data_IF_458140494507
#
_entry.id   IF_458140494507
#
_cell.length_a   1.000
_cell.length_b   1.000
_cell.length_c   1.000
_cell.angle_alpha   90.00
_cell.angle_beta   90.00
_cell.angle_gamma   90.00
#
_symmetry.space_group_name_H-M   'P 1'
#
loop_
_entity.id
_entity.type
_entity.pdbx_description
1 polymer ?
#
# COMPACT_ATOMS: atom_id res chain seq x y z
N UNK A 1 -14.76 26.68 14.14
CA UNK A 1 -15.09 24.93 14.82
C UNK A 1 -13.97 25.03 15.27
N UNK A 2 -13.37 24.48 16.44
CA UNK A 2 -12.24 25.04 16.24
C UNK A 2 -11.25 24.18 17.27
N UNK A 3 -9.99 23.67 16.96
CA UNK A 3 -9.14 23.34 17.24
C UNK A 3 -8.95 21.94 18.36
N UNK A 4 -9.58 21.91 18.21
CA UNK A 4 -9.91 21.20 20.06
C UNK A 4 -10.90 19.53 19.31
N UNK A 5 -11.57 19.84 18.03
CA UNK A 5 -11.85 18.43 17.25
C UNK A 5 -10.90 17.57 16.83
N UNK A 6 -9.51 18.58 16.20
CA UNK A 6 -8.48 17.69 15.67
C UNK A 6 -7.28 17.40 16.43
N UNK A 7 -6.80 18.26 17.57
CA UNK A 7 -6.27 17.57 18.66
C UNK A 7 -7.25 16.73 19.50
N UNK A 8 -8.40 16.23 19.08
CA UNK A 8 -8.67 14.98 19.54
C UNK A 8 -8.82 13.76 18.66
N UNK A 9 -8.92 13.86 17.23
CA UNK A 9 -8.75 13.43 16.30
C UNK A 9 -7.03 12.68 16.35
N UNK A 10 -6.13 13.36 16.14
CA UNK A 10 -4.80 13.26 16.09
C UNK A 10 -4.77 12.26 17.39
N UNK A 11 -5.33 12.17 18.59
CA UNK A 11 -5.06 11.64 20.02
C UNK A 11 -5.77 10.30 19.59
N UNK A 12 -6.38 9.88 18.63
CA UNK A 12 -7.46 8.66 18.73
C UNK A 12 -6.59 7.27 17.18
N UNK A 13 -5.05 8.26 16.81
CA UNK A 13 -4.60 7.66 15.86
C UNK A 13 -3.46 6.85 16.72
N UNK A 14 -2.88 5.54 16.20
CA UNK A 14 -1.92 4.93 16.61
C UNK A 14 -0.29 6.07 17.06
N UNK A 15 -0.11 6.40 15.79
CA UNK A 15 0.82 8.09 15.34
C UNK A 15 1.23 8.78 16.34
N UNK A 16 -0.26 9.26 16.83
CA UNK A 16 -0.79 10.66 17.40
C UNK A 16 -0.13 10.37 18.94
N UNK A 17 -0.25 8.34 19.25
CA UNK A 17 -0.01 8.05 21.52
C UNK A 17 1.39 8.60 20.85
N UNK A 18 2.34 8.35 20.35
CA UNK A 18 4.00 7.89 20.41
C UNK A 18 4.00 6.60 21.37
N UNK A 19 5.40 5.68 21.19
CA UNK A 19 5.63 4.62 21.31
C UNK A 19 4.89 4.17 22.63
N UNK A 20 4.48 3.15 22.61
CA UNK A 20 3.92 2.36 23.78
C UNK A 20 5.04 2.44 24.23
N UNK A 21 4.50 2.31 25.55
CA UNK A 21 5.90 2.07 26.63
C UNK A 21 4.87 1.06 27.60
N UNK A 22 5.77 -0.15 27.36
CA UNK A 22 5.00 -1.41 28.00
C UNK A 22 6.40 -1.71 29.63
N UNK A 23 5.51 -1.99 30.21
CA UNK A 23 6.63 -2.85 31.51
C UNK A 23 7.24 -4.42 30.75
N UNK A 24 8.54 -4.72 31.92
CA UNK A 24 8.99 -5.65 31.40
C UNK A 24 8.37 -6.74 31.49
N UNK A 25 7.20 -6.62 32.72
CA UNK A 25 6.13 -7.79 33.01
C UNK A 25 5.61 -8.07 32.00
N UNK A 26 5.07 -6.91 31.32
CA UNK A 26 4.15 -7.26 30.21
C UNK A 26 4.48 -7.49 28.94
N UNK A 27 6.28 -7.36 28.58
CA UNK A 27 7.08 -7.69 27.40
C UNK A 27 7.10 -9.11 27.60
N UNK A 28 7.46 -9.86 28.65
CA UNK A 28 7.65 -11.16 29.07
C UNK A 28 6.25 -11.85 28.73
N UNK A 29 5.49 -11.38 29.13
CA UNK A 29 3.96 -11.88 28.52
C UNK A 29 3.82 -11.59 27.53
N UNK A 30 3.81 -10.81 26.26
CA UNK A 30 3.55 -10.67 24.80
C UNK A 30 4.79 -12.01 24.22
N UNK A 31 6.19 -11.96 24.98
CA UNK A 31 7.15 -12.91 24.22
C UNK A 31 6.40 -14.24 24.40
N UNK A 32 5.77 -14.80 25.54
CA UNK A 32 4.98 -16.00 26.12
C UNK A 32 3.63 -16.12 24.85
N UNK A 33 3.43 -15.21 25.22
CA UNK A 33 2.11 -15.33 23.83
C UNK A 33 2.40 -15.25 22.78
N UNK A 34 3.16 -14.50 22.16
CA UNK A 34 3.94 -15.12 20.73
C UNK A 34 4.37 -16.95 20.37
N UNK A 35 4.62 -16.84 21.51
CA UNK A 35 5.53 -18.60 21.16
C UNK A 35 4.18 -19.45 21.08
N UNK A 36 3.28 -19.26 22.07
CA UNK A 36 2.23 -19.97 21.87
C UNK A 36 1.46 -19.88 20.59
N UNK A 37 1.66 -18.68 19.99
CA UNK A 37 0.65 -18.99 18.96
C UNK A 37 1.53 -19.01 18.08
N UNK A 38 2.85 -19.17 18.05
CA UNK A 38 3.49 -19.78 16.55
C UNK A 38 3.41 -21.79 17.16
N UNK A 39 3.36 -21.80 17.95
CA UNK A 39 3.12 -23.49 18.38
C UNK A 39 2.08 -23.54 17.89
N UNK A 40 0.74 -23.28 18.45
CA UNK A 40 -0.97 -23.01 17.88
C UNK A 40 -0.94 -23.33 16.29
N UNK A 41 -0.50 -22.36 15.74
CA UNK A 41 -0.70 -21.94 14.20
C UNK A 41 0.86 -22.30 13.55
N UNK A 42 1.49 -23.16 13.75
CA UNK A 42 2.53 -23.40 13.22
C UNK A 42 3.47 -22.37 12.13
N UNK A 43 3.58 -21.19 12.61
CA UNK A 43 3.93 -20.08 12.26
C UNK A 43 5.10 -20.25 12.22
N UNK A 44 5.76 -20.21 10.62
CA UNK A 44 7.13 -19.86 10.86
C UNK A 44 7.94 -18.91 10.36
N UNK A 45 9.16 -18.66 11.80
CA UNK A 45 9.79 -17.35 11.73
C UNK A 45 10.50 -16.93 11.14
N UNK A 46 11.35 -17.91 11.35
CA UNK A 46 13.19 -18.08 10.61
C UNK A 46 13.25 -18.33 9.33
N UNK A 47 14.09 -17.32 8.22
CA UNK A 47 14.12 -18.00 7.22
C UNK A 47 15.21 -19.08 6.81
N UNK A 48 14.99 -19.82 6.34
CA UNK A 48 16.46 -20.69 5.77
C UNK A 48 17.69 -20.40 5.24
N UNK A 49 18.64 -20.50 5.50
CA UNK A 49 19.65 -19.65 4.94
C UNK A 49 20.07 -19.99 3.75
N UNK A 50 19.61 -20.44 3.11
CA UNK A 50 19.84 -20.94 0.95
C UNK A 50 18.74 -19.28 0.81
N UNK A 51 17.44 -19.49 1.34
CA UNK A 51 16.53 -18.19 1.15
C UNK A 51 17.23 -16.61 1.43
N UNK A 52 17.87 -16.71 2.44
CA UNK A 52 18.64 -15.48 3.04
C UNK A 52 19.87 -15.04 1.53
N UNK A 53 20.69 -15.84 1.65
CA UNK A 53 21.79 -15.49 0.71
C UNK A 53 21.13 -15.55 -0.70
N UNK A 54 20.03 -16.08 -1.05
CA UNK A 54 19.38 -15.71 -2.65
C UNK A 54 19.30 -13.92 -2.20
N UNK A 55 18.27 -13.23 -1.46
CA UNK A 55 17.89 -12.02 -1.07
C UNK A 55 19.18 -11.44 -1.02
N UNK A 56 20.14 -11.29 -0.35
CA UNK A 56 21.85 -11.08 -0.17
C UNK A 56 22.08 -10.42 -1.96
N UNK A 57 22.07 -11.68 -2.65
CA UNK A 57 22.60 -11.75 -3.95
C UNK A 57 21.29 -10.80 -4.76
N UNK A 58 20.10 -10.77 -4.78
CA UNK A 58 19.16 -10.49 -5.49
C UNK A 58 19.56 -8.74 -5.45
N UNK A 59 19.96 -8.02 -4.00
CA UNK A 59 20.32 -6.72 -3.53
C UNK A 59 21.42 -6.02 -3.94
N UNK A 60 22.66 -7.11 -4.51
CA UNK A 60 23.77 -6.72 -5.26
C UNK A 60 23.40 -5.86 -6.18
N UNK A 61 23.94 -4.32 -6.61
CA UNK A 61 23.93 -3.97 -7.95
C UNK A 61 22.53 -3.69 -8.47
N UNK A 62 22.05 -3.16 -7.36
CA UNK A 62 20.05 -2.98 -7.77
C UNK A 62 20.24 -1.59 -8.70
N UNK A 63 21.15 -0.30 -8.68
CA UNK A 63 21.18 0.93 -9.36
C UNK A 63 21.55 0.49 -10.75
N UNK A 64 22.73 -0.63 -10.94
CA UNK A 64 23.19 -1.46 -12.37
C UNK A 64 21.71 -1.84 -13.31
N UNK A 65 21.21 -2.81 -12.17
CA UNK A 65 20.02 -3.86 -12.59
C UNK A 65 18.63 -2.63 -13.20
N UNK A 66 18.37 -1.30 -12.80
CA UNK A 66 17.52 -0.49 -12.46
C UNK A 66 17.81 -0.09 -13.68
N UNK A 67 19.09 0.50 -13.97
CA UNK A 67 19.48 1.06 -15.06
C UNK A 67 19.41 0.30 -16.78
N UNK A 68 19.35 -0.82 -16.64
CA UNK A 68 19.15 -1.70 -17.61
C UNK A 68 18.09 -1.97 -17.74
N UNK A 69 16.94 -1.69 -17.04
CA UNK A 69 15.60 -2.20 -17.17
C UNK A 69 14.69 -0.76 -17.88
N UNK A 70 15.27 0.61 -17.66
CA UNK A 70 14.85 1.75 -17.96
C UNK A 70 14.32 1.62 -19.77
N UNK A 71 15.25 1.03 -20.44
CA UNK A 71 14.72 1.46 -21.95
C UNK A 71 13.29 0.32 -22.20
N UNK A 72 12.97 -0.55 -21.33
CA UNK A 72 12.00 -1.81 -21.23
C UNK A 72 11.04 -1.34 -20.91
N UNK A 73 11.07 0.33 -19.55
CA UNK A 73 9.91 0.43 -18.76
C UNK A 73 9.23 1.65 -19.19
N UNK A 74 8.26 2.03 -18.66
CA UNK A 74 7.89 3.59 -18.65
C UNK A 74 8.64 4.00 -17.66
N UNK A 75 9.39 5.28 -18.16
CA UNK A 75 10.02 6.31 -17.40
C UNK A 75 9.19 7.33 -16.54
N UNK A 76 8.86 7.36 -15.64
CA UNK A 76 7.59 8.12 -14.63
C UNK A 76 8.73 8.62 -13.22
N UNK A 77 9.87 8.85 -13.57
CA UNK A 77 10.68 9.31 -12.57
C UNK A 77 10.36 11.12 -12.16
N UNK A 78 10.39 11.99 -13.14
CA UNK A 78 9.97 12.93 -13.49
C UNK A 78 8.36 13.41 -12.95
N UNK A 79 7.52 12.15 -13.19
CA UNK A 79 6.02 12.57 -12.37
C UNK A 79 5.94 12.58 -11.18
N UNK A 80 5.12 13.45 -10.26
CA UNK A 80 5.48 13.77 -8.83
C UNK A 80 4.84 12.75 -8.41
N UNK A 81 5.76 11.62 -7.43
CA UNK A 81 4.64 10.44 -6.72
C UNK A 81 5.65 10.66 -5.04
N UNK A 82 4.68 9.96 -4.23
CA UNK A 82 4.76 9.79 -2.99
C UNK A 82 4.41 8.71 -2.27
N UNK A 83 4.69 7.45 -1.02
CA UNK A 83 4.12 6.77 -0.89
C UNK A 83 3.57 7.52 0.60
N UNK A 84 2.47 6.97 1.23
CA UNK A 84 1.99 7.58 3.14
C UNK A 84 1.78 6.38 3.85
N UNK A 85 2.97 5.68 4.60
CA UNK A 85 2.58 4.66 5.71
C UNK A 85 2.34 4.85 6.81
N UNK A 86 2.21 4.17 7.59
CA UNK A 86 2.41 4.11 9.35
C UNK A 86 4.36 4.47 9.05
N UNK A 87 4.30 5.17 10.45
CA UNK A 87 5.38 5.84 11.08
C UNK A 87 6.35 4.91 11.27
N UNK A 88 6.09 3.29 11.91
CA UNK A 88 6.80 2.11 11.71
C UNK A 88 7.14 1.46 10.52
N UNK A 89 6.27 1.38 9.30
CA UNK A 89 6.56 1.00 7.95
C UNK A 89 7.77 1.17 7.64
N UNK A 90 8.61 0.15 6.91
CA UNK A 90 9.71 -0.23 6.52
C UNK A 90 10.12 -0.29 5.34
N UNK A 91 8.78 -1.12 4.55
CA UNK A 91 8.29 -1.58 3.31
C UNK A 91 6.93 -0.81 2.66
N UNK A 92 7.39 -0.12 1.88
CA UNK A 92 6.99 0.95 1.22
C UNK A 92 5.98 0.00 -0.08
N UNK A 93 5.23 -0.24 -0.29
CA UNK A 93 4.57 -1.21 -1.48
C UNK A 93 3.99 -0.50 -2.64
N UNK A 94 3.38 1.06 -2.08
CA UNK A 94 3.10 2.08 -2.89
C UNK A 94 2.95 2.99 -2.45
N UNK A 95 2.87 3.97 -3.76
CA UNK A 95 3.28 5.06 -3.97
C UNK A 95 1.86 5.72 -5.00
N UNK A 96 1.21 7.12 -4.58
CA UNK A 96 0.42 7.75 -5.49
C UNK A 96 1.15 9.30 -6.46
N UNK A 97 0.94 9.23 -7.94
CA UNK A 97 0.80 10.15 -8.25
C UNK A 97 -0.68 10.49 -8.84
N UNK A 98 -0.95 12.15 -8.96
CA UNK A 98 -2.52 12.70 -9.80
C UNK A 98 -2.23 13.54 -10.39
N UNK A 99 -2.80 13.53 -11.13
CA UNK A 99 -3.07 14.86 -12.30
C UNK A 99 -4.32 15.47 -12.52
N UNK A 100 -4.18 16.50 -12.71
CA UNK A 100 -5.90 17.09 -13.21
C UNK A 100 -5.65 17.66 -14.62
N UNK A 101 -6.82 17.04 -15.71
CA UNK A 101 -6.49 18.04 -16.63
C UNK A 101 -8.02 18.76 -17.01
N UNK A 102 -8.16 19.11 -18.23
CA UNK A 102 -9.07 19.36 -18.75
C UNK A 102 -10.80 19.09 -18.11
N UNK A 103 -10.56 18.03 -18.75
CA UNK A 103 -12.01 17.23 -18.68
C UNK A 103 -11.98 16.01 -17.97
N UNK A 104 -10.90 15.59 -17.43
CA UNK A 104 -10.03 13.95 -16.46
C UNK A 104 -9.29 14.40 -15.55
N UNK A 105 -9.64 13.71 -14.50
CA UNK A 105 -8.12 13.17 -13.38
C UNK A 105 -7.10 11.98 -13.84
N UNK A 106 -6.22 12.07 -13.97
CA UNK A 106 -5.30 11.04 -14.32
C UNK A 106 -5.10 10.54 -12.39
N UNK A 107 -4.96 9.19 -12.21
CA UNK A 107 -4.29 8.83 -10.57
C UNK A 107 -3.33 7.41 -11.39
N UNK A 108 -2.12 7.37 -10.52
CA UNK A 108 -1.17 6.75 -10.99
C UNK A 108 -1.05 5.98 -9.13
N UNK A 109 -1.51 4.85 -9.65
CA UNK A 109 -0.90 3.85 -8.11
C UNK A 109 0.35 2.77 -9.12
N UNK A 110 1.26 3.47 -8.71
CA UNK A 110 2.57 2.43 -8.25
C UNK A 110 2.76 1.30 -7.37
N UNK A 111 2.91 0.31 -7.81
CA UNK A 111 3.33 -0.93 -6.63
C UNK A 111 4.41 -1.19 -6.70
N UNK A 112 5.29 -1.50 -5.76
CA UNK A 112 7.08 -2.14 -6.17
C UNK A 112 6.85 -3.82 -7.11
N UNK A 113 7.72 -3.73 -8.22
CA UNK A 113 7.85 -4.64 -8.62
C UNK A 113 8.58 -5.57 -7.99
N UNK A 114 7.78 -6.29 -6.99
CA UNK A 114 8.05 -7.29 -6.48
C UNK A 114 8.77 -8.94 -7.18
N UNK A 115 7.67 -8.80 -8.57
CA UNK A 115 7.75 -9.68 -9.33
C UNK A 115 9.10 -10.05 -10.26
N UNK A 116 9.60 -8.80 -10.11
CA UNK A 116 11.06 -8.21 -10.72
C UNK A 116 12.19 -9.06 -10.08
N UNK A 117 11.94 -9.10 -8.61
CA UNK A 117 13.08 -9.69 -7.66
C UNK A 117 12.30 -11.28 -7.03
N UNK A 118 11.62 -11.75 -6.99
CA UNK A 118 10.90 -12.77 -6.54
C UNK A 118 10.53 -14.00 -7.69
N UNK A 119 11.34 -15.00 -8.44
CA UNK A 119 10.68 -15.35 -9.51
C UNK A 119 10.20 -16.88 -9.71
N UNK A 120 8.61 -17.65 -9.80
CA UNK A 120 8.66 -18.58 -9.96
C UNK A 120 9.22 -20.04 -9.63
N UNK A 121 10.51 -19.59 -9.70
CA UNK A 121 11.70 -20.96 -10.30
C UNK A 121 12.45 -20.61 -8.54
N UNK A 122 12.45 -19.52 -8.56
CA UNK A 122 13.57 -19.33 -6.94
C UNK A 122 13.21 -19.73 -5.41
N UNK A 123 14.23 -19.74 -4.28
CA UNK A 123 14.09 -20.19 -3.50
C UNK A 123 13.47 -19.47 -2.43
N UNK A 124 12.70 -18.08 -2.25
CA UNK A 124 12.61 -16.67 -2.37
C UNK A 124 11.04 -17.11 -2.38
N UNK A 125 11.05 -17.78 -3.53
CA UNK A 125 9.55 -17.44 -4.36
C UNK A 125 8.47 -18.93 -3.65
N UNK A 126 9.62 -19.87 -3.33
CA UNK A 126 9.02 -21.31 -2.59
C UNK A 126 8.74 -20.74 -0.99
N UNK A 127 9.61 -20.01 -0.53
CA UNK A 127 9.19 -19.79 1.11
C UNK A 127 8.08 -18.97 0.92
N UNK A 128 7.75 -17.89 0.18
CA UNK A 128 6.85 -17.12 -0.13
C UNK A 128 5.84 -17.44 0.10
N UNK A 129 5.40 -18.69 -1.09
CA UNK A 129 4.39 -19.88 -1.22
C UNK A 129 3.88 -20.34 0.33
N UNK A 130 4.51 -20.66 0.61
CA UNK A 130 4.83 -21.60 1.88
C UNK A 130 4.06 -20.94 3.36
N UNK A 131 4.94 -19.08 3.58
CA UNK A 131 4.61 -17.97 3.85
C UNK A 131 3.09 -17.68 3.99
N UNK A 132 2.89 -17.24 2.76
CA UNK A 132 1.65 -16.44 1.73
C UNK A 132 1.49 -15.11 2.08
N UNK A 133 1.37 -14.80 3.42
CA UNK A 133 1.51 -12.78 4.52
C UNK A 133 2.40 -13.04 5.18
N UNK A 134 2.75 -11.67 4.76
CA UNK A 134 3.23 -11.37 6.50
C UNK A 134 2.30 -10.88 7.50
N UNK A 135 2.32 -11.37 8.52
CA UNK A 135 1.99 -11.76 9.92
C UNK A 135 2.07 -10.75 11.23
N UNK A 136 1.66 -10.07 11.14
CA UNK A 136 1.91 -8.54 12.02
C UNK A 136 1.30 -8.86 13.37
N UNK A 137 1.64 -9.22 14.72
CA UNK A 137 1.87 -9.13 15.95
C UNK A 137 1.84 -7.74 16.86
N UNK A 138 1.53 -7.77 18.13
CA UNK A 138 2.06 -6.67 18.62
C UNK A 138 3.38 -6.48 19.28
N UNK A 139 4.04 -5.29 18.56
CA UNK A 139 5.59 -5.44 18.29
C UNK A 139 6.31 -6.48 18.06
N UNK A 140 5.82 -7.21 16.86
CA UNK A 140 6.52 -8.63 16.37
C UNK A 140 5.63 -8.25 14.87
N UNK A 141 6.57 -8.61 14.05
CA UNK A 141 6.17 -9.13 12.71
C UNK A 141 7.17 -10.39 11.75
N UNK A 142 6.46 -11.07 11.21
CA UNK A 142 6.77 -12.35 10.93
C UNK A 142 6.64 -11.90 9.26
N UNK A 143 7.48 -11.88 8.62
CA UNK A 143 7.50 -11.34 6.98
C UNK A 143 7.24 -12.59 6.14
N UNK A 144 7.02 -12.12 5.03
CA UNK A 144 6.60 -13.27 3.81
C UNK A 144 7.68 -13.19 3.24
N UNK A 145 8.38 -12.03 2.87
CA UNK A 145 9.96 -12.44 2.21
C UNK A 145 11.04 -11.60 3.00
N UNK A 146 12.12 -11.95 2.76
CA UNK A 146 13.47 -11.45 3.62
C UNK A 146 13.11 -10.43 3.98
N UNK A 147 13.40 -9.92 5.29
CA UNK A 147 13.69 -8.20 5.42
C UNK A 147 14.23 -7.60 4.71
N UNK A 148 15.77 -8.25 4.35
CA UNK A 148 16.74 -7.49 3.64
C UNK A 148 15.83 -6.98 2.25
N UNK A 149 15.68 -7.63 1.89
CA UNK A 149 14.69 -7.54 0.15
C UNK A 149 13.60 -7.06 0.30
N UNK A 150 12.66 -7.22 1.01
CA UNK A 150 11.61 -6.39 1.55
C UNK A 150 11.51 -4.62 1.46
N UNK A 151 12.65 -4.27 2.36
CA UNK A 151 12.63 -3.03 3.06
C UNK A 151 13.55 -2.40 1.98
N UNK A 152 14.78 -2.81 0.54
CA UNK A 152 15.28 -2.37 -0.13
C UNK A 152 14.47 -2.41 -1.27
N UNK A 153 14.41 -3.22 -2.46
CA UNK A 153 14.32 -3.27 -3.38
C UNK A 153 12.71 -3.46 -4.08
N UNK A 154 11.97 -3.94 -2.84
CA UNK A 154 10.49 -3.88 -2.74
C UNK A 154 10.00 -2.38 -1.61
N UNK A 155 10.73 -1.59 -2.33
CA UNK A 155 9.86 -0.41 -1.25
C UNK A 155 10.74 0.54 -1.71
N UNK A 156 9.47 1.46 -2.48
CA UNK A 156 9.63 2.62 -3.17
C UNK A 156 10.42 3.91 -2.22
N UNK A 157 11.33 3.85 -1.71
CA UNK A 157 12.24 4.35 -0.92
C UNK A 157 12.37 5.88 -1.67
N UNK A 158 11.86 6.78 -0.87
CA UNK A 158 12.05 8.50 -1.70
C UNK A 158 13.28 8.57 -1.98
N UNK A 159 13.44 9.56 -2.57
CA UNK A 159 14.73 9.86 -3.74
C UNK A 159 15.48 9.15 -4.57
N UNK A 160 15.47 7.73 -4.69
CA UNK A 160 15.69 6.24 -4.94
C UNK A 160 14.77 6.21 -6.32
N UNK A 161 15.72 5.25 -7.61
CA UNK A 161 15.03 4.90 -8.81
C UNK A 161 14.56 3.45 -8.17
N UNK A 162 13.35 3.12 -8.56
CA UNK A 162 12.61 1.97 -8.28
C UNK A 162 11.75 1.34 -9.12
N UNK A 163 12.26 -0.10 -9.34
CA UNK A 163 11.13 -0.70 -10.13
C UNK A 163 9.69 -0.79 -9.71
N UNK A 164 8.41 -0.28 -10.63
CA UNK A 164 7.54 -0.57 -10.54
C UNK A 164 6.28 -0.76 -11.16
N UNK A 165 5.37 -1.97 -10.62
CA UNK A 165 3.69 -1.99 -11.51
C UNK A 165 3.18 -0.53 -11.75
N UNK A 166 2.95 0.05 -13.10
CA UNK A 166 1.82 0.65 -12.61
C UNK A 166 0.60 1.27 -12.77
N UNK A 167 -0.26 0.97 -12.40
CA UNK A 167 -1.55 1.50 -12.69
C UNK A 167 -1.86 2.79 -12.73
N UNK A 168 -2.22 3.02 -14.16
CA UNK A 168 -2.37 4.36 -14.58
C UNK A 168 -4.01 4.61 -15.04
N UNK A 169 -4.89 5.62 -14.47
CA UNK A 169 -6.51 5.57 -14.69
C UNK A 169 -6.86 6.31 -14.70
N UNK A 170 -7.30 7.06 -15.94
CA UNK A 170 -7.97 8.03 -16.91
C UNK A 170 -9.16 8.28 -16.27
N UNK A 171 -9.55 9.55 -15.28
CA UNK A 171 -11.29 9.19 -14.75
C UNK A 171 -11.81 10.44 -15.45
N UNK A 172 -13.35 10.38 -16.15
CA UNK A 172 -14.04 11.11 -16.16
C UNK A 172 -14.63 12.09 -14.86
N UNK A 173 -14.53 13.51 -15.26
CA UNK A 173 -14.67 14.80 -13.67
C UNK A 173 -15.80 14.45 -13.59
N UNK A 174 -17.05 14.26 -14.35
CA UNK A 174 -18.37 14.04 -13.19
C UNK A 174 -18.60 12.79 -12.94
N UNK A 175 -18.35 11.71 -13.36
CA UNK A 175 -18.80 10.04 -13.04
C UNK A 175 -17.79 9.44 -12.23
N UNK A 176 -16.32 9.80 -12.85
CA UNK A 176 -15.32 9.19 -11.65
C UNK A 176 -15.23 7.46 -12.94
N UNK A 177 -15.97 7.34 -13.63
CA UNK A 177 -16.01 6.29 -14.62
C UNK A 177 -14.00 6.17 -15.49
N UNK A 178 -13.79 5.08 -15.63
CA UNK A 178 -13.04 4.76 -16.62
C UNK A 178 -13.05 4.77 -18.10
N UNK A 179 -11.92 6.08 -18.31
CA UNK A 179 -12.10 6.39 -19.79
C UNK A 179 -11.03 5.50 -20.32
N UNK A 180 -10.13 5.38 -19.76
CA UNK A 180 -8.82 4.80 -20.23
C UNK A 180 -7.80 3.95 -18.86
N UNK A 181 -7.04 2.35 -18.65
CA UNK A 181 -6.76 2.21 -17.55
C UNK A 181 -5.47 1.45 -18.89
N UNK A 182 -4.14 2.13 -18.31
CA UNK A 182 -3.02 1.40 -18.53
C UNK A 182 -2.38 0.87 -17.66
N UNK A 183 -1.60 -0.55 -17.61
CA UNK A 183 -1.11 -1.18 -16.46
C UNK A 183 0.36 -1.70 -17.38
N UNK A 184 1.28 -0.96 -16.75
CA UNK A 184 2.73 -1.62 -17.45
C UNK A 184 3.44 -1.22 -15.95
N UNK A 185 4.80 -1.87 -16.31
CA UNK A 185 6.06 -1.53 -16.00
C UNK A 185 7.16 -0.22 -15.88
N UNK A 186 6.98 0.29 -14.88
CA UNK A 186 7.95 1.55 -15.03
C UNK A 186 9.03 1.55 -13.60
N UNK A 187 9.60 2.59 -14.29
CA UNK A 187 10.65 3.25 -12.93
C UNK A 187 10.11 4.33 -12.60
N UNK A 188 10.04 4.52 -11.42
CA UNK A 188 9.83 6.00 -10.54
C UNK A 188 10.71 6.32 -9.45
N UNK A 189 11.02 7.82 -8.99
CA UNK A 189 11.92 7.97 -8.26
C UNK A 189 10.39 8.81 -7.19
N UNK A 190 10.45 8.21 -6.16
CA UNK A 190 9.57 8.79 -4.93
C UNK A 190 9.98 10.13 -4.70
N UNK A 191 9.59 10.89 -4.77
CA UNK A 191 10.17 11.96 -4.02
C UNK A 191 9.90 12.44 -3.08
N UNK A 192 8.66 12.11 -1.65
CA UNK A 192 8.93 12.06 -0.29
C UNK A 192 7.97 10.90 0.03
N UNK A 193 8.45 10.09 1.14
CA UNK A 193 7.77 9.30 1.82
C UNK A 193 6.85 10.00 3.06
N UNK A 194 5.52 10.09 3.79
CA UNK A 194 5.18 10.44 3.89
C UNK A 194 4.64 9.55 5.52
N UNK A 195 4.43 9.92 6.33
CA UNK A 195 3.51 9.02 7.54
C UNK A 195 2.08 9.79 6.98
N UNK A 196 0.80 9.01 8.19
CA UNK A 196 -0.36 9.30 7.84
C UNK A 196 -0.51 11.12 8.70
N UNK A 197 0.25 11.29 9.66
CA UNK A 197 0.03 12.19 9.95
C UNK A 197 0.88 13.37 9.22
N UNK A 198 2.15 13.11 8.50
CA UNK A 198 2.55 13.97 8.02
C UNK A 198 1.90 14.76 6.71
N UNK A 199 1.07 13.71 6.13
CA UNK A 199 -0.15 13.78 4.87
C UNK A 199 -0.96 14.63 5.32
N UNK A 200 -1.65 14.40 6.79
CA UNK A 200 -3.13 15.25 7.49
C UNK A 200 -2.09 17.19 7.12
N UNK A 201 -0.60 17.19 7.95
CA UNK A 201 -0.43 18.20 7.84
C UNK A 201 0.05 18.97 6.72
N UNK A 202 0.52 17.94 5.28
CA UNK A 202 0.22 18.58 4.14
C UNK A 202 -1.06 18.81 3.81
N UNK A 203 -2.26 18.35 3.89
CA UNK A 203 -3.69 18.76 3.81
C UNK A 203 -4.31 20.46 4.23
N UNK A 204 -3.43 20.60 5.29
CA UNK A 204 -3.86 21.28 6.00
C UNK A 204 -3.23 23.13 6.09
N UNK A 205 -1.68 22.75 5.45
CA UNK A 205 -0.52 23.99 5.39
C UNK A 205 -0.77 24.11 4.06
N UNK A 206 -1.42 24.93 3.21
CA UNK A 206 -1.07 25.55 1.93
C UNK A 206 0.23 26.00 1.50
N UNK A 207 1.43 26.03 2.74
CA UNK A 207 2.23 26.31 2.28
C UNK A 207 3.61 25.11 2.36
N UNK A 208 3.06 23.87 2.85
CA UNK A 208 4.01 22.48 2.84
C UNK A 208 4.14 22.12 1.59
N UNK A 209 5.30 21.61 1.34
CA UNK A 209 5.58 20.69 0.11
C UNK A 209 4.37 19.89 -0.03
N UNK A 210 4.15 19.33 -1.24
CA UNK A 210 3.33 18.15 -2.08
C UNK A 210 1.93 18.52 -1.75
N UNK A 211 1.33 19.78 -0.80
CA UNK A 211 0.37 20.34 -0.66
C UNK A 211 -0.94 20.07 -1.63
N UNK A 212 -0.64 20.97 -2.94
CA UNK A 212 -1.59 20.68 -3.70
C UNK A 212 -1.63 19.48 -4.43
N UNK A 213 -0.94 18.24 -4.81
CA UNK A 213 -0.75 17.03 -4.87
C UNK A 213 -1.55 16.26 -3.61
N UNK A 214 -0.88 16.53 -2.67
CA UNK A 214 -2.11 15.08 -1.54
C UNK A 214 -3.50 16.20 -1.59
N UNK A 215 -4.16 17.28 -1.64
CA UNK A 215 -4.78 17.88 -1.82
C UNK A 215 -5.93 17.09 -2.82
N UNK A 216 -5.39 17.25 -4.13
CA UNK A 216 -5.90 16.87 -5.55
C UNK A 216 -6.62 15.31 -4.91
N UNK A 217 -5.22 14.73 -4.95
CA UNK A 217 -5.65 13.24 -4.68
C UNK A 217 -6.73 12.72 -2.91
N UNK A 218 -6.30 14.20 -2.41
CA UNK A 218 -7.73 13.97 -1.42
C UNK A 218 -9.03 13.87 -1.68
N UNK A 219 -9.35 15.02 -2.78
CA UNK A 219 -10.78 15.92 -3.55
C UNK A 219 -11.10 14.65 -4.13
N UNK A 220 -10.22 13.95 -5.23
CA UNK A 220 -10.41 12.84 -5.92
C UNK A 220 -11.23 11.57 -5.03
N UNK A 221 -10.75 11.16 -4.12
CA UNK A 221 -10.62 10.24 -3.14
C UNK A 221 -11.97 10.38 -2.56
N UNK A 222 -11.99 11.44 -1.60
CA UNK A 222 -13.11 11.55 -0.88
C UNK A 222 -14.88 11.91 -2.07
N UNK A 223 -14.71 12.13 -3.31
CA UNK A 223 -15.20 12.04 -4.16
C UNK A 223 -15.67 10.66 -4.30
N UNK A 224 -14.59 9.62 -4.64
CA UNK A 224 -14.73 8.11 -4.89
C UNK A 224 -15.49 7.14 -3.75
N UNK A 225 -14.85 8.00 -2.81
CA UNK A 225 -15.56 7.44 -1.17
C UNK A 225 -17.32 7.98 -1.16
N UNK A 226 -17.77 9.21 -1.58
CA UNK A 226 -19.28 9.23 -1.96
C UNK A 226 -19.93 8.61 -3.04
N UNK A 227 -19.53 8.12 -3.72
CA UNK A 227 -19.85 7.18 -5.10
C UNK A 227 -19.93 5.89 -4.13
N UNK A 228 -19.08 5.64 -3.72
CA UNK A 228 -18.87 4.50 -3.18
C UNK A 228 -19.85 3.72 -2.22
N UNK A 229 -20.24 4.78 -1.61
CA UNK A 229 -21.09 4.51 -0.19
C UNK A 229 -22.76 5.21 -0.82
N UNK A 230 -22.66 5.54 -2.49
CA UNK A 230 -24.03 5.72 -2.68
C UNK A 230 -24.36 4.96 -3.43
N UNK A 231 -23.52 3.81 -4.11
CA UNK A 231 -23.41 2.83 -4.71
C UNK A 231 -23.71 1.33 -3.62
N UNK A 232 -23.52 1.84 -2.97
CA UNK A 232 -24.15 0.85 -1.38
C UNK A 232 -23.02 0.13 -0.69
N UNK A 233 -22.21 0.56 -0.74
CA UNK A 233 -20.55 0.40 -0.19
C UNK A 233 -21.08 0.16 1.69
N UNK A 234 -20.70 -0.88 2.38
CA UNK A 234 -20.75 -0.51 3.99
C UNK A 234 -19.81 0.55 4.27
N UNK A 235 -19.86 0.72 5.14
CA UNK A 235 -18.33 1.48 5.98
C UNK A 235 -18.89 1.71 7.34
N UNK A 236 -18.24 0.71 8.17
CA UNK A 236 -18.41 0.33 9.38
C UNK A 236 -17.86 1.03 10.17
N UNK A 237 -16.72 1.63 10.34
CA UNK A 237 -15.75 2.15 10.89
C UNK A 237 -15.81 4.17 10.30
N UNK A 238 -16.57 4.47 11.01
CA UNK A 238 -16.82 6.29 10.73
C UNK A 238 -16.03 6.90 10.84
N UNK A 239 -14.75 6.74 11.84
CA UNK A 239 -13.74 7.53 11.85
C UNK A 239 -12.05 7.18 11.09
N UNK A 240 -12.53 7.77 9.90
CA UNK A 240 -10.98 7.98 9.12
C UNK A 240 -11.20 9.81 9.23
N UNK A 241 -9.64 9.38 9.36
CA UNK A 241 -8.84 11.23 8.53
C UNK A 241 -8.75 10.52 6.82
N UNK A 242 -8.14 11.79 6.96
CA UNK A 242 -8.57 12.60 5.31
C UNK A 242 -7.30 10.95 4.20
N UNK A 243 -5.87 11.23 5.18
CA UNK A 243 -4.97 10.51 4.35
C UNK A 243 -5.45 8.74 4.13
N UNK A 244 -5.68 8.38 5.26
CA UNK A 244 -6.50 6.91 5.48
C UNK A 244 -7.54 7.04 3.89
N UNK A 245 -8.44 8.04 3.98
CA UNK A 245 -9.32 8.04 3.09
C UNK A 245 -8.38 8.00 1.34
N UNK A 246 -7.85 8.81 1.42
CA UNK A 246 -6.76 9.12 -0.26
C UNK A 246 -6.12 7.92 -0.63
N UNK A 247 -5.41 6.96 0.61
CA UNK A 247 -4.87 5.96 0.07
C UNK A 247 -5.96 4.79 0.01
N UNK A 248 -7.01 4.67 0.76
CA UNK A 248 -7.70 3.66 0.76
C UNK A 248 -8.74 3.33 -0.62
N UNK A 249 -9.53 5.03 -1.16
CA UNK A 249 -9.62 5.28 -2.33
C UNK A 249 -9.04 4.64 -3.44
N UNK A 250 -7.79 5.03 -3.57
CA UNK A 250 -6.83 4.73 -4.28
C UNK A 250 -6.50 3.37 -4.82
N UNK A 251 -6.48 3.06 -3.69
CA UNK A 251 -6.28 1.24 -3.75
C UNK A 251 -7.76 0.46 -4.23
N UNK A 252 -8.23 0.86 -3.57
CA UNK A 252 -9.76 0.23 -4.24
C UNK A 252 -10.00 0.19 -5.56
N UNK A 253 -9.63 1.77 -6.03
CA UNK A 253 -9.44 1.95 -7.61
C UNK A 253 -8.73 1.55 -8.16
N UNK A 254 -7.92 1.37 -7.67
CA UNK A 254 -6.61 0.52 -8.87
C UNK A 254 -7.03 -1.31 -9.09
N UNK A 255 -7.35 -1.03 -7.79
CA UNK A 255 -7.65 -3.17 -7.95
C UNK A 255 -8.86 -3.31 -8.42
N UNK A 256 -9.83 -2.12 -8.93
CA UNK A 256 -10.99 -2.43 -9.63
C UNK A 256 -10.48 -2.59 -11.14
N UNK A 257 -9.57 -1.70 -11.29
CA UNK A 257 -9.01 -1.25 -12.74
C UNK A 257 -8.06 -2.75 -13.11
N UNK A 258 -7.11 -3.28 -12.49
CA UNK A 258 -6.62 -4.51 -12.52
C UNK A 258 -7.66 -5.75 -12.89
N UNK A 259 -8.91 -5.45 -12.12
CA UNK A 259 -9.77 -6.61 -11.94
C UNK A 259 -10.23 -6.26 -13.58
N UNK A 260 -10.45 -4.91 -13.93
CA UNK A 260 -11.64 -4.86 -14.91
C UNK A 260 -10.71 -5.62 -16.52
N UNK A 261 -9.63 -4.85 -16.07
CA UNK A 261 -8.58 -5.42 -17.06
C UNK A 261 -8.15 -6.95 -17.47
N UNK A 262 -7.91 -7.80 -16.66
CA UNK A 262 -7.52 -9.20 -16.10
C UNK A 262 -9.00 -9.38 -16.67
N UNK A 263 -10.02 -9.12 -16.39
CA UNK A 263 -11.19 -10.27 -16.64
C UNK A 263 -11.59 -9.78 -18.36
N UNK A 264 -12.12 -8.65 -18.70
CA UNK A 264 -12.72 -8.22 -19.91
C UNK A 264 -11.82 -8.03 -20.83
N UNK A 265 -10.58 -7.69 -20.67
CA UNK A 265 -9.15 -7.57 -21.85
C UNK A 265 -8.26 -8.45 -22.15
N UNK A 266 -8.23 -9.05 -21.19
CA UNK A 266 -7.04 -10.06 -21.04
C UNK A 266 -7.73 -11.25 -21.08
N UNK A 267 -9.21 -11.69 -20.41
CA UNK A 267 -9.66 -12.92 -20.64
C UNK A 267 -8.67 -14.26 -19.79
N UNK A 268 -7.69 -13.37 -18.84
CA UNK A 268 -6.90 -14.56 -17.92
C UNK A 268 -6.88 -14.93 -16.99
N UNK A 269 -7.24 -16.08 -16.76
CA UNK A 269 -7.19 -16.92 -15.51
C UNK A 269 -6.49 -16.28 -14.33
N UNK A 270 -7.43 -15.81 -13.02
CA UNK A 270 -6.75 -15.35 -12.03
C UNK A 270 -7.49 -15.31 -11.00
N UNK A 271 -6.62 -15.21 -9.98
CA UNK A 271 -6.88 -14.77 -8.39
C UNK A 271 -7.95 -13.69 -7.97
N UNK A 272 -9.08 -13.82 -7.77
CA UNK A 272 -10.18 -12.58 -7.42
C UNK A 272 -10.52 -12.86 -5.87
N UNK A 273 -10.30 -11.57 -4.94
CA UNK A 273 -10.96 -11.22 -3.88
C UNK A 273 -12.23 -10.96 -3.96
N UNK A 274 -13.06 -12.13 -3.19
CA UNK A 274 -14.22 -12.01 -3.58
C UNK A 274 -14.86 -12.51 -1.89
N UNK A 275 -15.95 -11.67 -1.70
CA UNK A 275 -17.01 -11.62 -0.23
C UNK A 275 -18.48 -12.19 -0.76
N UNK A 276 -18.45 -13.72 -0.37
CA UNK A 276 -19.86 -14.02 -0.50
C UNK A 276 -21.20 -13.78 0.67
N UNK A 277 -22.21 -13.27 -0.18
CA UNK A 277 -23.41 -12.71 0.39
C UNK A 277 -23.79 -13.67 1.52
N UNK A 278 -24.38 -12.64 2.71
CA UNK A 278 -24.18 -13.51 3.94
C UNK A 278 -25.39 -14.05 3.80
N UNK A 279 -25.65 -15.71 4.62
CA UNK A 279 -26.59 -16.50 4.69
C UNK A 279 -27.78 -15.69 4.62
N UNK A 280 -29.34 -16.02 4.36
CA UNK A 280 -30.39 -15.40 4.68
C UNK A 280 -31.17 -16.00 5.67
N UNK A 281 -30.08 -16.81 6.57
CA UNK A 281 -30.38 -16.88 8.17
C UNK A 281 -30.23 -16.06 8.62
N UNK A 282 -28.91 -15.29 8.58
CA UNK A 282 -28.09 -14.38 9.56
C UNK A 282 -28.67 -12.81 9.45
N UNK A 283 -29.92 -12.79 8.52
CA UNK A 283 -30.71 -11.36 8.63
C UNK A 283 -32.15 -11.68 9.56
N UNK A 284 -32.11 -11.92 10.51
CA UNK A 284 -33.12 -11.94 11.57
C UNK A 284 -32.69 -11.07 12.68
N UNK A 285 -33.93 -9.84 12.21
CA UNK A 285 -34.28 -8.41 12.49
C UNK A 285 -34.02 -8.71 14.15
N UNK A 286 -33.34 -7.97 14.82
CA UNK A 286 -33.58 -7.11 16.35
C UNK A 286 -33.96 -5.57 16.33
#
# INVERSE_FOLDING_TARGET
>A
MSETDDAQAEAGTAEGQGPVLISEALDERLEQKRDELFEEFDLRDEFPPAVLREAERRIENVEDEIQEEIDDREDLRDLTAWTTDPADAQDFDDALSVEEHDDEYVLYVHIADVSHYVHPDSLMWEEAVERCNTVYLPGYTTHMLPPSLAETVCSLVPEEDRLAHTVEMHLDKENLSFEEIDIYKSVINSNERLTYTQCEHRLDDEDAPLHEENKLAFDLADRMHEQRKADGSLVLNPRRDRAHTMIEESMLKANKAVTHTLMWDRGVEAMYRVHPSPPRSSGTRR
#
